data_IF_481705110195
#
_entry.id   IF_481705110195
#
_cell.length_a   1.000
_cell.length_b   1.000
_cell.length_c   1.000
_cell.angle_alpha   90.00
_cell.angle_beta   90.00
_cell.angle_gamma   90.00
#
_symmetry.space_group_name_H-M   'P 1'
#
loop_
_entity.id
_entity.type
_entity.pdbx_description
1 polymer ?
#
# COMPACT_ATOMS: atom_id res chain seq x y z
N UNK A 1 -9.27 62.12 -67.33
CA UNK A 1 -10.34 61.01 -66.65
C UNK A 1 -10.37 60.02 -66.37
N UNK A 2 -10.71 59.42 -65.03
CA UNK A 2 -12.15 59.11 -64.31
C UNK A 2 -11.71 58.85 -62.96
N UNK A 3 -12.52 59.81 -61.75
CA UNK A 3 -13.25 59.97 -60.58
C UNK A 3 -12.70 58.94 -59.74
N UNK A 4 -11.89 59.49 -58.56
CA UNK A 4 -12.36 58.92 -57.27
C UNK A 4 -13.61 58.13 -56.81
N UNK A 5 -12.97 57.36 -55.20
CA UNK A 5 -14.19 57.34 -54.19
C UNK A 5 -14.17 55.97 -53.43
N UNK A 6 -13.52 56.10 -51.97
CA UNK A 6 -14.17 55.61 -50.82
C UNK A 6 -14.04 53.91 -50.19
N UNK A 7 -13.16 53.72 -49.29
CA UNK A 7 -13.66 53.01 -48.23
C UNK A 7 -14.09 51.71 -47.61
N UNK A 8 -13.48 51.07 -47.59
CA UNK A 8 -13.94 49.57 -46.13
C UNK A 8 -13.43 49.19 -45.26
N UNK A 9 -13.87 49.70 -44.06
CA UNK A 9 -13.29 49.26 -42.56
C UNK A 9 -14.21 47.89 -42.61
N UNK A 10 -13.48 46.51 -41.79
CA UNK A 10 -13.64 45.73 -41.38
C UNK A 10 -12.49 44.78 -40.42
N UNK A 11 -12.03 43.67 -39.50
CA UNK A 11 -12.42 43.84 -38.30
C UNK A 11 -12.26 42.72 -37.89
N UNK A 12 -11.33 43.22 -36.42
CA UNK A 12 -10.20 41.77 -35.71
C UNK A 12 -11.00 40.40 -35.63
N UNK A 13 -10.03 39.72 -35.71
CA UNK A 13 -9.65 38.11 -35.43
C UNK A 13 -8.73 37.46 -35.33
N UNK A 14 -8.07 37.75 -33.77
CA UNK A 14 -8.49 36.66 -32.40
C UNK A 14 -7.57 35.70 -33.01
N UNK A 15 -6.09 35.68 -32.03
CA UNK A 15 -4.78 34.85 -31.87
C UNK A 15 -5.52 33.43 -31.47
N UNK A 16 -4.79 32.50 -32.08
CA UNK A 16 -4.82 31.04 -32.05
C UNK A 16 -3.80 30.73 -31.18
N UNK A 17 -3.32 31.12 -29.87
CA UNK A 17 -2.31 30.15 -29.33
C UNK A 17 -2.48 29.05 -28.74
N UNK A 18 -2.65 27.92 -29.52
CA UNK A 18 -2.66 26.30 -28.83
C UNK A 18 -2.10 26.39 -28.23
N UNK A 19 -2.54 26.30 -26.69
CA UNK A 19 -1.88 25.64 -25.57
C UNK A 19 -1.68 24.08 -25.55
N UNK A 20 -0.59 23.21 -25.42
CA UNK A 20 -0.81 22.04 -25.94
C UNK A 20 -0.89 22.05 -24.15
N UNK A 21 -1.90 21.05 -23.69
CA UNK A 21 -2.23 19.90 -22.92
C UNK A 21 -1.35 19.05 -22.82
N UNK A 22 0.00 18.88 -22.22
CA UNK A 22 0.39 17.80 -22.22
C UNK A 22 0.19 17.13 -20.36
N UNK A 23 -0.46 16.04 -20.64
CA UNK A 23 -0.86 15.23 -19.64
C UNK A 23 0.51 15.00 -18.75
N UNK A 24 1.02 15.40 -18.03
CA UNK A 24 2.49 15.30 -17.22
C UNK A 24 2.25 13.81 -16.52
N UNK A 25 2.04 12.73 -17.42
CA UNK A 25 2.46 11.58 -16.37
C UNK A 25 1.79 11.22 -15.23
N UNK A 26 0.81 11.05 -15.24
CA UNK A 26 -0.11 10.50 -13.95
C UNK A 26 0.41 8.84 -13.69
N UNK A 27 1.28 8.10 -14.50
CA UNK A 27 1.07 7.19 -14.69
C UNK A 27 2.53 6.61 -13.96
N UNK A 28 3.47 7.59 -13.95
CA UNK A 28 4.76 7.20 -13.87
C UNK A 28 4.98 7.08 -12.05
N UNK A 29 3.68 7.70 -11.39
CA UNK A 29 3.84 7.60 -9.76
C UNK A 29 3.08 6.40 -9.53
N UNK A 30 2.64 5.57 -9.71
CA UNK A 30 1.80 4.47 -9.58
C UNK A 30 2.52 3.08 -8.93
N UNK A 31 4.24 3.45 -8.77
CA UNK A 31 4.92 2.47 -8.66
C UNK A 31 5.78 3.11 -7.42
N UNK A 32 5.34 4.11 -7.13
CA UNK A 32 6.29 4.99 -5.87
C UNK A 32 5.50 5.02 -4.79
N UNK A 33 4.98 3.99 -4.59
CA UNK A 33 4.17 3.98 -3.13
C UNK A 33 5.02 4.67 -1.86
N UNK A 34 4.72 5.44 -0.56
CA UNK A 34 5.52 5.59 0.37
C UNK A 34 4.53 4.08 1.45
N UNK A 35 3.79 4.30 0.91
CA UNK A 35 3.30 3.10 2.05
C UNK A 35 4.05 1.58 1.31
N UNK A 36 4.45 0.97 2.28
CA UNK A 36 5.05 -0.23 1.38
C UNK A 36 5.24 -1.72 2.71
N UNK A 37 5.18 -2.50 2.11
CA UNK A 37 4.81 -3.95 3.28
C UNK A 37 6.92 -4.03 3.61
N UNK A 38 7.46 -3.50 4.72
CA UNK A 38 8.79 -3.78 5.46
C UNK A 38 9.02 -5.10 4.85
N UNK A 39 7.98 -6.36 5.72
CA UNK A 39 8.52 -7.70 6.10
C UNK A 39 7.52 -8.38 6.82
N UNK A 40 7.59 -9.41 6.63
CA UNK A 40 6.14 -10.56 7.26
C UNK A 40 6.87 -11.36 8.44
N UNK A 41 6.56 -11.89 9.31
CA UNK A 41 6.69 -13.23 10.29
C UNK A 41 5.91 -14.20 9.75
N UNK A 42 6.28 -14.93 9.04
CA UNK A 42 5.12 -15.63 7.98
C UNK A 42 5.33 -17.08 8.78
N UNK A 43 6.16 -17.28 9.44
CA UNK A 43 6.52 -18.73 9.95
C UNK A 43 6.34 -17.92 11.51
N UNK A 44 5.21 -18.45 12.32
CA UNK A 44 5.11 -18.13 13.82
C UNK A 44 6.28 -18.89 14.77
N UNK A 45 6.89 -18.18 15.44
CA UNK A 45 7.59 -19.07 16.08
C UNK A 45 7.01 -19.91 17.16
N UNK A 46 7.95 -20.92 17.58
CA UNK A 46 7.39 -22.49 17.70
C UNK A 46 6.50 -23.33 17.38
N UNK A 47 6.02 -24.04 17.45
CA UNK A 47 4.84 -25.08 17.39
C UNK A 47 3.46 -24.36 16.82
N UNK A 48 3.34 -24.53 15.86
CA UNK A 48 1.56 -23.83 15.53
C UNK A 48 0.76 -24.59 15.68
N UNK A 49 -0.29 -23.86 16.67
CA UNK A 49 -1.44 -24.00 17.84
C UNK A 49 -2.45 -22.92 17.39
N UNK A 50 -3.17 -22.91 16.68
CA UNK A 50 -4.66 -22.47 16.28
C UNK A 50 -5.49 -22.32 17.25
N UNK A 51 -5.01 -21.44 18.39
CA UNK A 51 -5.97 -20.85 19.33
C UNK A 51 -6.05 -19.56 19.74
N UNK A 52 -7.06 -19.20 20.34
CA UNK A 52 -7.23 -17.38 20.42
C UNK A 52 -6.16 -17.02 21.72
N UNK A 53 -6.44 -18.28 22.73
CA UNK A 53 -5.61 -17.47 23.78
C UNK A 53 -4.44 -18.58 24.25
N UNK A 54 -4.44 -19.52 23.74
CA UNK A 54 -2.86 -20.31 24.07
C UNK A 54 -1.94 -20.53 23.14
N UNK A 55 -3.02 -19.98 21.73
CA UNK A 55 -1.76 -20.14 20.47
C UNK A 55 -1.13 -19.09 20.15
N UNK A 56 -0.12 -19.50 18.94
CA UNK A 56 0.89 -18.18 18.34
C UNK A 56 0.32 -18.05 17.18
N UNK A 57 -0.74 -17.71 16.89
CA UNK A 57 -1.36 -17.15 15.68
C UNK A 57 -0.73 -15.83 15.72
N UNK A 58 -0.75 -14.75 17.12
CA UNK A 58 -0.41 -13.40 16.78
C UNK A 58 0.91 -13.26 16.53
N UNK A 59 1.65 -14.14 16.77
CA UNK A 59 3.48 -14.28 16.76
C UNK A 59 3.38 -14.04 14.68
N UNK A 60 2.86 -14.29 14.19
CA UNK A 60 2.48 -14.09 12.64
C UNK A 60 2.04 -12.52 12.15
N UNK A 61 2.76 -11.65 11.39
CA UNK A 61 2.31 -10.32 11.22
C UNK A 61 3.25 -9.90 9.74
N UNK A 62 2.43 -8.91 9.21
CA UNK A 62 3.15 -8.58 8.63
C UNK A 62 3.53 -6.72 9.16
N UNK A 63 4.48 -6.28 8.77
CA UNK A 63 4.95 -4.67 8.90
C UNK A 63 5.29 -4.12 7.72
N UNK A 64 3.95 -3.21 7.87
CA UNK A 64 3.47 -1.94 6.60
C UNK A 64 4.29 -0.79 7.31
N UNK A 65 4.71 -0.50 6.39
CA UNK A 65 5.78 1.16 7.09
C UNK A 65 5.42 2.36 5.71
N UNK A 66 5.26 3.20 6.34
CA UNK A 66 5.49 4.46 5.72
C UNK A 66 6.91 5.21 5.40
N UNK A 67 7.49 4.92 4.42
CA UNK A 67 8.94 5.33 3.52
C UNK A 67 8.47 7.10 3.32
N UNK A 68 7.94 7.63 3.02
CA UNK A 68 7.59 8.75 3.21
C UNK A 68 8.73 9.89 4.36
N UNK A 69 9.15 10.82 3.78
CA UNK A 69 10.04 11.51 4.64
C UNK A 69 9.40 12.45 5.10
N UNK A 70 8.25 12.77 4.98
CA UNK A 70 7.39 14.17 5.10
C UNK A 70 5.86 13.75 5.27
N UNK A 71 5.60 13.01 4.81
CA UNK A 71 4.05 12.90 4.18
C UNK A 71 3.81 12.17 5.66
N UNK A 72 2.46 11.90 6.58
CA UNK A 72 1.91 11.44 6.91
C UNK A 72 0.58 10.69 6.13
N UNK A 73 0.49 9.16 6.67
CA UNK A 73 -0.34 8.31 5.73
C UNK A 73 -0.89 7.89 6.43
N UNK A 74 -2.65 7.85 5.87
CA UNK A 74 -3.91 7.12 7.03
C UNK A 74 -4.47 6.17 6.19
N UNK A 75 -4.04 4.85 7.04
CA UNK A 75 -4.26 3.88 6.34
C UNK A 75 -6.18 3.27 6.10
N UNK A 76 -6.63 4.07 6.55
CA UNK A 76 -8.16 3.67 6.43
C UNK A 76 -8.54 3.66 4.41
N UNK A 77 -8.93 2.36 4.50
CA UNK A 77 -9.72 1.84 3.07
C UNK A 77 -8.06 1.09 3.22
N UNK A 78 -7.06 0.91 3.15
CA UNK A 78 -6.28 0.08 2.70
C UNK A 78 -6.06 -0.77 2.92
N UNK A 79 -5.92 -2.00 1.75
CA UNK A 79 -6.33 -3.56 1.88
C UNK A 79 -5.03 -4.23 1.83
N UNK A 80 -4.64 -4.90 2.46
CA UNK A 80 -3.84 -6.23 3.11
C UNK A 80 -4.73 -8.09 2.35
N UNK A 81 -4.15 -8.01 1.25
CA UNK A 81 -4.50 -9.66 0.73
C UNK A 81 -3.25 -10.55 0.24
N UNK A 82 -3.51 -11.82 0.72
CA UNK A 82 -2.84 -12.84 -0.29
C UNK A 82 -3.30 -13.67 -1.16
N UNK A 83 -2.42 -14.57 -1.77
CA UNK A 83 -3.23 -15.09 -3.18
C UNK A 83 -3.99 -16.30 -2.82
N UNK A 84 -4.16 -16.65 -1.52
CA UNK A 84 -4.88 -17.54 -1.58
C UNK A 84 -6.31 -17.63 -0.97
N UNK A 85 -6.78 -16.09 -0.48
CA UNK A 85 -7.88 -16.00 -0.39
C UNK A 85 -7.89 -15.20 0.80
N UNK A 86 -6.65 -14.86 1.66
CA UNK A 86 -6.62 -13.75 2.91
C UNK A 86 -7.34 -12.55 2.90
N UNK A 87 -8.29 -11.56 3.10
CA UNK A 87 -8.38 -10.06 3.16
C UNK A 87 -8.62 -9.42 4.58
N UNK A 88 -7.41 -8.42 4.55
CA UNK A 88 -7.73 -7.51 5.88
C UNK A 88 -7.96 -5.81 5.35
N UNK A 89 -9.09 -5.40 5.62
CA UNK A 89 -9.35 -3.79 5.23
C UNK A 89 -9.11 -3.29 6.63
N UNK A 90 -8.25 -2.25 6.47
CA UNK A 90 -8.29 -0.76 7.47
C UNK A 90 -9.61 -0.35 7.48
N UNK A 91 -10.53 -0.31 7.99
CA UNK A 91 -11.75 0.17 8.33
C UNK A 91 -11.69 1.23 8.95
N UNK A 92 -11.37 1.84 10.01
CA UNK A 92 -10.91 2.60 10.95
C UNK A 92 -9.23 3.69 10.43
N UNK A 93 -9.23 4.59 10.70
CA UNK A 93 -8.32 5.71 10.74
C UNK A 93 -7.49 5.38 11.31
N UNK A 94 -5.98 5.42 10.78
CA UNK A 94 -4.73 4.90 11.81
C UNK A 94 -4.24 5.60 10.77
N UNK A 95 -2.94 6.61 11.18
CA UNK A 95 -2.37 7.30 11.19
C UNK A 95 -0.59 7.00 11.23
N UNK A 96 0.12 6.70 10.02
CA UNK A 96 1.50 6.60 10.02
C UNK A 96 2.25 7.58 9.88
N UNK A 97 3.33 8.46 10.61
CA UNK A 97 4.61 9.64 10.80
C UNK A 97 5.18 9.02 9.53
N UNK A 98 5.99 10.29 8.95
CA UNK A 98 7.44 9.67 8.67
C UNK A 98 8.40 8.30 9.38
N UNK A 99 8.20 7.36 8.46
CA UNK A 99 9.40 6.25 9.17
C UNK A 99 8.83 4.97 10.13
N UNK A 100 7.35 5.67 10.20
CA UNK A 100 6.52 4.69 10.88
C UNK A 100 5.80 3.83 10.51
N UNK A 101 5.44 3.22 11.47
CA UNK A 101 4.87 1.45 11.08
C UNK A 101 3.90 0.87 12.08
N UNK A 102 3.12 0.21 11.06
CA UNK A 102 1.77 -0.96 11.65
C UNK A 102 2.06 -2.35 11.79
N UNK A 103 2.02 -2.69 12.93
CA UNK A 103 1.77 -4.63 12.59
C UNK A 103 0.26 -5.18 12.57
N UNK A 104 -0.33 -5.42 11.43
CA UNK A 104 -0.87 -6.13 11.23
C UNK A 104 -0.72 -7.81 11.79
N UNK A 105 -1.66 -8.23 13.09
CA UNK A 105 -1.25 -9.73 13.04
C UNK A 105 -2.50 -10.15 13.23
N UNK A 106 -2.17 -12.02 13.40
CA UNK A 106 -3.39 -12.81 13.85
C UNK A 106 -4.08 -12.36 14.58
N UNK A 107 -4.67 -13.40 15.52
CA UNK A 107 -5.45 -13.44 17.00
C UNK A 107 -6.73 -12.28 16.94
N UNK A 108 -6.71 -12.58 18.27
CA UNK A 108 -7.98 -11.24 18.64
C UNK A 108 -7.19 -10.23 19.26
N UNK A 109 -8.09 -9.14 19.37
CA UNK A 109 -7.37 -7.74 19.91
C UNK A 109 -8.04 -6.56 19.50
N UNK A 110 -7.87 -5.36 19.76
CA UNK A 110 -8.77 -4.18 18.83
C UNK A 110 -7.12 -3.32 18.37
N UNK A 111 -7.46 -3.02 17.39
CA UNK A 111 -7.14 -1.89 16.41
C UNK A 111 -6.66 -0.83 17.86
N UNK A 112 -5.16 -0.38 16.95
CA UNK A 112 -4.86 0.83 17.87
C UNK A 112 -3.75 1.74 17.25
N UNK A 113 -4.39 2.72 16.95
CA UNK A 113 -3.29 3.74 16.20
C UNK A 113 -2.20 4.29 17.15
N UNK A 114 -2.37 4.36 18.60
CA UNK A 114 -1.34 5.04 19.53
C UNK A 114 -0.66 3.55 19.52
N UNK A 115 -0.63 2.59 19.28
CA UNK A 115 0.30 1.36 19.66
C UNK A 115 0.70 0.63 18.36
N UNK A 116 0.41 1.19 17.16
CA UNK A 116 0.39 0.82 15.94
C UNK A 116 0.40 -0.95 15.88
N UNK A 117 -1.02 -1.07 16.26
CA UNK A 117 -0.93 -2.68 15.76
C UNK A 117 -2.77 -2.59 15.61
N UNK A 118 -2.75 -3.45 14.55
CA UNK A 118 -4.09 -3.76 13.75
C UNK A 118 -4.41 -5.69 13.87
N UNK A 119 -5.04 -6.01 14.46
CA UNK A 119 -5.81 -7.08 14.18
C UNK A 119 -6.72 -7.84 13.15
N UNK A 120 -6.57 -9.02 12.48
CA UNK A 120 -7.45 -9.85 11.45
C UNK A 120 -8.43 -10.69 12.35
N UNK A 121 -8.72 -10.14 13.88
CA UNK A 121 -9.70 -10.97 14.46
C UNK A 121 -10.12 -12.71 14.20
N UNK A 122 -8.95 -13.33 14.03
CA UNK A 122 -8.93 -14.68 13.62
C UNK A 122 -7.97 -15.18 14.19
N UNK A 123 -8.20 -16.90 14.74
CA UNK A 123 -7.09 -18.11 15.38
C UNK A 123 -6.57 -18.96 14.40
N UNK A 124 -6.34 -18.28 13.20
CA UNK A 124 -6.06 -19.16 12.10
C UNK A 124 -4.61 -18.32 11.66
N UNK A 125 -3.78 -19.03 11.50
CA UNK A 125 -2.53 -18.39 10.67
C UNK A 125 -2.87 -17.61 9.56
N UNK A 126 -2.06 -16.59 9.02
CA UNK A 126 -2.71 -15.59 8.03
C UNK A 126 -1.64 -15.58 6.80
N UNK A 127 -0.22 -16.28 7.09
CA UNK A 127 0.58 -16.80 6.23
C UNK A 127 0.84 -17.97 5.54
N UNK A 128 1.48 -18.47 4.64
CA UNK A 128 1.58 -19.89 4.39
C UNK A 128 3.61 -19.71 4.61
N UNK A 129 3.24 -20.91 5.33
CA UNK A 129 5.12 -21.26 5.97
C UNK A 129 5.68 -21.75 4.29
N UNK A 130 4.78 -22.50 3.16
CA UNK A 130 5.97 -22.83 2.51
C UNK A 130 6.36 -21.63 1.23
N UNK A 131 5.53 -20.61 1.05
CA UNK A 131 5.27 -19.76 0.33
C UNK A 131 4.42 -18.42 0.08
N UNK A 132 3.78 -17.63 0.03
CA UNK A 132 2.95 -16.83 -0.63
C UNK A 132 3.42 -15.81 -1.39
N UNK A 133 2.33 -15.01 -1.68
CA UNK A 133 2.22 -13.20 -2.46
C UNK A 133 1.39 -12.26 -1.69
N UNK A 134 2.30 -11.21 -0.98
CA UNK A 134 1.29 -10.40 0.05
C UNK A 134 1.13 -9.17 -1.04
N UNK A 135 -0.36 -8.96 -0.68
CA UNK A 135 -0.73 -7.46 -1.87
C UNK A 135 -0.66 -6.56 -0.61
N UNK A 136 -0.42 -5.09 -0.74
CA UNK A 136 -0.91 -4.18 -0.25
C UNK A 136 -2.13 -3.14 -0.90
N UNK A 137 -2.91 -2.78 -1.17
CA UNK A 137 -3.42 -1.90 -2.14
C UNK A 137 -3.90 -0.41 -1.44
N UNK A 138 -4.23 0.55 -2.31
CA UNK A 138 -4.58 1.67 -1.82
C UNK A 138 -5.85 1.91 -1.81
N UNK A 139 -6.81 2.43 -1.35
CA UNK A 139 -8.36 2.53 -0.79
C UNK A 139 -8.77 2.95 -2.82
N UNK A 140 -8.15 3.51 -3.43
CA UNK A 140 -8.21 3.87 -4.75
C UNK A 140 -8.47 2.37 -5.72
N UNK A 141 -7.85 1.26 -5.31
CA UNK A 141 -7.79 -0.12 -6.12
C UNK A 141 -6.50 -0.56 -6.39
N UNK A 142 -6.19 0.78 -6.57
CA UNK A 142 -4.15 0.21 -7.26
C UNK A 142 -3.77 0.00 -6.23
N UNK A 143 -2.30 -0.94 -6.85
CA UNK A 143 -1.32 -1.37 -5.60
C UNK A 143 -0.05 -0.48 -5.02
N UNK A 144 0.01 -0.67 -4.04
CA UNK A 144 1.17 0.36 -3.19
C UNK A 144 1.64 -0.32 -3.02
N UNK A 145 2.07 -1.79 -2.84
CA UNK A 145 3.17 -2.78 -3.18
C UNK A 145 2.60 -4.10 -3.06
N UNK A 146 4.12 -5.41 -3.61
CA UNK A 146 3.43 -6.78 -3.43
C UNK A 146 4.86 -7.19 -3.45
N UNK A 147 4.71 -8.28 -2.69
CA UNK A 147 5.97 -9.12 -2.21
C UNK A 147 5.95 -10.76 -2.17
N UNK A 148 6.21 -11.51 -3.19
CA UNK A 148 6.16 -13.19 -3.12
C UNK A 148 7.79 -13.60 -2.49
N UNK A 149 7.11 -14.55 -1.55
CA UNK A 149 8.20 -15.83 -0.90
C UNK A 149 8.41 -16.99 -1.12
N UNK A 150 9.30 -17.41 -0.64
CA UNK A 150 8.83 -19.26 -0.40
C UNK A 150 9.80 -19.49 0.69
N UNK A 151 9.91 -20.35 1.69
CA UNK A 151 10.66 -20.88 2.92
C UNK A 151 12.28 -20.96 2.39
N UNK A 152 12.43 -21.97 1.64
CA UNK A 152 13.52 -22.22 1.04
C UNK A 152 14.81 -20.73 0.61
N UNK A 153 13.56 -20.05 -0.46
CA UNK A 153 14.44 -19.02 -1.18
C UNK A 153 14.37 -17.52 -0.29
N UNK A 154 13.67 -17.23 0.57
CA UNK A 154 13.81 -15.86 1.08
C UNK A 154 13.99 -15.78 2.90
N UNK A 155 14.75 -16.83 3.33
CA UNK A 155 14.35 -17.53 4.61
C UNK A 155 15.53 -17.86 4.87
N UNK A 156 16.77 -17.16 4.90
CA UNK A 156 17.72 -18.41 4.72
C UNK A 156 18.49 -18.84 6.12
N UNK A 157 17.80 -17.78 6.78
CA UNK A 157 18.34 -17.90 8.34
C UNK A 157 17.27 -19.00 9.32
N UNK A 158 16.38 -19.10 8.52
CA UNK A 158 15.45 -20.14 9.17
C UNK A 158 14.20 -19.23 10.53
N UNK A 159 14.45 -18.02 10.56
CA UNK A 159 13.95 -17.91 11.61
C UNK A 159 12.39 -17.36 11.30
N UNK A 160 11.70 -17.92 10.26
CA UNK A 160 10.41 -17.40 9.93
C UNK A 160 9.94 -16.48 9.43
N UNK A 161 11.38 -15.24 9.27
CA UNK A 161 11.02 -13.90 8.88
C UNK A 161 11.59 -13.25 7.37
N UNK A 162 11.04 -12.16 6.85
CA UNK A 162 11.29 -11.86 5.74
C UNK A 162 11.55 -10.61 5.72
N UNK A 163 12.44 -10.02 5.33
CA UNK A 163 12.65 -8.90 5.71
C UNK A 163 12.54 -8.30 3.57
N UNK A 164 11.44 -7.56 2.95
CA UNK A 164 11.03 -6.74 2.02
C UNK A 164 12.08 -5.65 1.51
N UNK A 165 12.20 -4.65 2.93
CA UNK A 165 12.51 -3.32 2.39
C UNK A 165 13.01 -3.01 3.76
N UNK A 166 14.00 -2.25 3.86
CA UNK A 166 14.94 -1.63 4.94
C UNK A 166 14.29 -0.28 5.32
#
# INVERSE_FOLDING_TARGET
MTKHVRIGVAAFAAACATAVLIPVQAHAAEYSSALKIRGAQYDAPGRDSNNCSSGNTRAEYLTIRNYSASATVNLKGYVVKDATGNRFAFTANHYLQPGDYVKLRGGHGTDSDKNNVAYRANCNFMWNNDGDTIYLYKPSGSRSDVHAYTKRGSDADGDGYIRFHS
#
